data_IF_303810467546
#
_entry.id   IF_303810467546
#
_cell.length_a   1.000
_cell.length_b   1.000
_cell.length_c   1.000
_cell.angle_alpha   90.00
_cell.angle_beta   90.00
_cell.angle_gamma   90.00
#
_symmetry.space_group_name_H-M   'P 1'
#
loop_
_entity.id
_entity.type
_entity.pdbx_description
1 polymer ?
#
# COMPACT_ATOMS: atom_id res chain seq x y z
N UNK A 1 -48.44 74.00 -37.66
CA UNK A 1 -48.59 72.24 -38.06
C UNK A 1 -47.46 71.43 -37.54
N UNK A 2 -47.16 71.15 -36.45
CA UNK A 2 -46.09 70.61 -35.35
C UNK A 2 -46.16 69.02 -35.58
N UNK A 3 -45.45 68.30 -36.14
CA UNK A 3 -45.30 66.53 -36.09
C UNK A 3 -44.52 66.31 -35.25
N UNK A 4 -44.74 65.41 -34.05
CA UNK A 4 -44.15 65.01 -33.35
C UNK A 4 -43.89 63.46 -33.61
N UNK A 5 -42.58 63.49 -34.13
CA UNK A 5 -41.56 62.34 -34.07
C UNK A 5 -41.40 61.36 -32.78
N UNK A 6 -42.05 60.30 -32.41
CA UNK A 6 -41.76 59.64 -31.35
C UNK A 6 -40.64 58.81 -31.57
N UNK A 7 -39.33 58.65 -30.79
CA UNK A 7 -38.19 57.70 -31.11
C UNK A 7 -38.78 56.63 -30.59
N UNK A 8 -38.76 55.92 -30.47
CA UNK A 8 -39.18 54.65 -29.67
C UNK A 8 -37.53 53.60 -29.61
N UNK A 9 -37.10 53.85 -27.81
CA UNK A 9 -36.02 53.12 -27.39
C UNK A 9 -36.26 51.57 -27.18
N UNK A 10 -35.91 50.62 -27.74
CA UNK A 10 -35.87 49.33 -27.92
C UNK A 10 -34.55 48.45 -26.96
N UNK A 11 -34.87 48.58 -25.88
CA UNK A 11 -34.29 47.70 -24.92
C UNK A 11 -34.37 46.24 -24.92
N UNK A 12 -32.59 46.17 -25.30
CA UNK A 12 -32.35 44.55 -25.78
C UNK A 12 -31.70 44.32 -24.26
N UNK A 13 -32.79 43.37 -23.64
CA UNK A 13 -32.34 42.83 -22.99
C UNK A 13 -31.37 41.57 -23.44
N UNK A 14 -30.42 41.85 -22.87
CA UNK A 14 -29.56 40.21 -23.12
C UNK A 14 -29.60 39.36 -22.04
N UNK A 15 -30.49 38.05 -21.92
CA UNK A 15 -30.11 37.24 -20.74
C UNK A 15 -28.80 36.15 -20.85
N UNK A 16 -28.53 36.76 -20.15
CA UNK A 16 -26.44 36.02 -19.36
C UNK A 16 -27.39 34.70 -19.18
N UNK A 17 -27.37 33.43 -19.80
CA UNK A 17 -27.34 32.24 -19.23
C UNK A 17 -26.28 31.89 -18.39
N UNK A 18 -26.05 31.52 -17.07
CA UNK A 18 -25.33 31.11 -16.64
C UNK A 18 -25.47 29.67 -16.78
N UNK A 19 -24.56 29.02 -17.57
CA UNK A 19 -23.81 27.46 -17.79
C UNK A 19 -23.33 27.61 -16.01
N UNK A 20 -24.16 26.52 -15.52
CA UNK A 20 -23.18 25.89 -14.10
C UNK A 20 -22.88 24.72 -14.72
N UNK A 21 -21.26 25.01 -14.77
CA UNK A 21 -20.49 24.02 -15.27
C UNK A 21 -20.02 22.87 -14.07
N UNK A 22 -21.46 21.48 -14.42
CA UNK A 22 -21.64 20.38 -13.32
C UNK A 22 -20.18 19.92 -13.76
N UNK A 23 -18.98 20.31 -12.50
CA UNK A 23 -18.04 19.66 -12.78
C UNK A 23 -18.33 18.28 -11.41
N UNK A 24 -18.93 17.21 -12.41
CA UNK A 24 -18.85 16.33 -11.45
C UNK A 24 -17.16 15.57 -10.21
N UNK A 25 -17.87 15.34 -9.73
CA UNK A 25 -15.62 15.50 -8.63
C UNK A 25 -15.32 14.55 -9.76
N UNK A 26 -14.36 14.99 -10.04
CA UNK A 26 -13.19 13.99 -10.59
C UNK A 26 -12.88 12.72 -9.83
N UNK A 27 -12.78 11.50 -10.00
CA UNK A 27 -12.37 10.64 -9.56
C UNK A 27 -10.65 10.94 -8.99
N UNK A 28 -10.72 10.63 -7.86
CA UNK A 28 -9.60 10.85 -7.34
C UNK A 28 -8.30 11.28 -7.80
N UNK A 29 -7.41 12.27 -8.00
CA UNK A 29 -6.54 11.79 -8.90
C UNK A 29 -5.67 10.93 -8.22
N UNK A 30 -5.49 9.79 -8.79
CA UNK A 30 -4.51 8.71 -8.17
C UNK A 30 -3.24 8.83 -8.15
N UNK A 31 -2.55 9.56 -6.49
CA UNK A 31 -1.42 10.14 -6.48
C UNK A 31 -0.29 9.42 -6.73
N UNK A 32 -0.11 9.46 -8.65
CA UNK A 32 1.38 8.63 -9.18
C UNK A 32 2.06 8.74 -7.96
N UNK A 33 3.40 8.07 -7.97
CA UNK A 33 4.78 8.14 -7.50
C UNK A 33 5.70 7.42 -8.74
N UNK A 34 6.73 8.49 -9.22
CA UNK A 34 7.81 7.64 -10.02
C UNK A 34 8.66 6.59 -9.22
N UNK A 35 8.64 6.28 -8.01
CA UNK A 35 9.37 4.79 -7.26
C UNK A 35 8.48 3.50 -7.65
N UNK A 36 9.36 2.32 -7.39
CA UNK A 36 8.88 1.24 -7.87
C UNK A 36 7.19 0.71 -6.96
N UNK A 37 6.89 1.67 -5.76
CA UNK A 37 5.63 1.43 -5.37
C UNK A 37 4.37 1.77 -5.87
N UNK A 38 4.55 2.32 -6.99
CA UNK A 38 3.75 2.50 -8.36
C UNK A 38 2.87 1.61 -8.81
N UNK A 39 2.71 0.60 -7.67
CA UNK A 39 2.11 -0.92 -7.90
C UNK A 39 0.80 -1.08 -7.53
N UNK A 40 -0.46 -1.46 -8.50
CA UNK A 40 -1.63 -1.77 -8.14
C UNK A 40 -1.78 -3.40 -7.39
N UNK A 41 -2.10 -3.73 -6.53
CA UNK A 41 -2.11 -4.82 -5.71
C UNK A 41 -3.51 -5.17 -5.47
N UNK A 42 -3.99 -6.48 -5.60
CA UNK A 42 -5.32 -6.45 -5.06
C UNK A 42 -5.37 -6.91 -3.22
N UNK A 43 -5.90 -6.58 -2.78
CA UNK A 43 -6.26 -6.95 -1.18
C UNK A 43 -6.69 -8.49 -1.11
N UNK A 44 -6.21 -9.28 0.02
CA UNK A 44 -6.42 -10.65 0.36
C UNK A 44 -8.02 -10.45 0.76
N UNK A 45 -8.62 -11.55 -0.16
CA UNK A 45 -10.34 -11.93 0.03
C UNK A 45 -10.86 -10.56 -0.57
N UNK A 46 -10.51 -9.80 -1.34
CA UNK A 46 -11.13 -8.53 -1.84
C UNK A 46 -11.28 -8.14 -3.29
N UNK A 47 -11.77 -7.70 -3.56
CA UNK A 47 -11.83 -6.95 -4.98
C UNK A 47 -11.28 -5.76 -5.35
N UNK A 48 -10.74 -4.84 -4.17
CA UNK A 48 -10.37 -3.82 -4.10
C UNK A 48 -8.72 -4.27 -4.08
N UNK A 49 -8.09 -3.29 -4.88
CA UNK A 49 -6.78 -3.20 -5.67
C UNK A 49 -6.92 -1.84 -4.78
N UNK A 50 -5.18 -1.44 -4.50
CA UNK A 50 -4.52 -0.74 -3.77
C UNK A 50 -3.20 -0.57 -4.42
N UNK A 51 -3.20 0.57 -4.93
CA UNK A 51 -2.07 1.64 -5.44
C UNK A 51 -1.03 1.13 -4.19
N UNK A 52 0.17 1.18 -4.21
CA UNK A 52 1.22 1.72 -2.80
C UNK A 52 1.64 2.64 -3.00
N UNK A 53 1.84 3.91 -4.05
CA UNK A 53 1.66 4.99 -3.64
C UNK A 53 0.77 6.02 -2.42
N UNK A 54 -0.01 5.42 -2.50
CA UNK A 54 -0.97 5.89 -1.06
C UNK A 54 -0.07 6.13 -0.09
N UNK A 55 1.33 5.05 0.23
CA UNK A 55 1.84 5.50 1.63
C UNK A 55 3.15 5.93 0.95
N UNK A 56 3.21 6.93 0.23
CA UNK A 56 4.17 7.77 -0.19
C UNK A 56 4.51 8.58 0.85
N UNK A 57 6.01 8.82 1.09
CA UNK A 57 6.67 9.47 2.51
C UNK A 57 6.49 8.61 4.07
N UNK A 58 6.32 7.57 3.93
CA UNK A 58 5.80 6.67 4.62
C UNK A 58 6.76 5.50 4.53
N UNK A 59 7.85 5.06 5.83
CA UNK A 59 8.39 3.95 5.66
C UNK A 59 7.67 2.25 5.79
N UNK A 60 7.77 1.55 4.99
CA UNK A 60 7.27 0.65 4.98
C UNK A 60 8.26 -0.86 5.49
N UNK A 61 7.42 -1.52 5.90
CA UNK A 61 7.80 -2.98 6.42
C UNK A 61 7.22 -4.28 5.67
N UNK A 62 7.54 -4.44 4.47
CA UNK A 62 7.13 -5.60 3.58
C UNK A 62 7.86 -7.39 3.61
N UNK A 63 6.51 -7.52 3.98
CA UNK A 63 6.88 -9.41 4.71
C UNK A 63 6.57 -10.29 3.50
N UNK A 64 7.06 -11.14 3.34
CA UNK A 64 6.36 -12.14 2.55
C UNK A 64 6.04 -13.38 3.77
N UNK A 65 4.73 -13.96 3.36
CA UNK A 65 3.95 -14.70 4.47
C UNK A 65 3.92 -16.00 3.77
N UNK A 66 3.26 -16.86 4.59
CA UNK A 66 2.77 -18.33 4.81
C UNK A 66 2.07 -18.52 5.89
N UNK A 67 1.19 -19.49 5.89
CA UNK A 67 0.20 -20.19 6.42
C UNK A 67 0.56 -21.16 7.34
N UNK A 68 1.18 -22.36 6.68
CA UNK A 68 1.90 -23.53 7.22
C UNK A 68 3.31 -23.35 7.44
N UNK A 69 3.87 -22.36 7.87
CA UNK A 69 5.04 -22.08 8.07
C UNK A 69 5.65 -22.01 9.83
N UNK A 70 6.39 -22.88 9.80
CA UNK A 70 7.17 -22.83 11.34
C UNK A 70 7.76 -21.28 12.00
N UNK A 71 6.89 -20.36 11.22
CA UNK A 71 7.75 -19.29 11.33
C UNK A 71 6.30 -18.64 11.28
N UNK A 72 5.28 -18.73 10.94
CA UNK A 72 3.50 -18.54 11.12
C UNK A 72 3.23 -17.39 12.52
N UNK A 73 3.91 -17.84 13.79
CA UNK A 73 3.39 -17.45 14.81
C UNK A 73 4.25 -15.61 14.78
N UNK A 74 4.35 -15.38 13.93
CA UNK A 74 5.64 -13.92 13.90
C UNK A 74 4.21 -13.08 13.33
N UNK A 75 3.02 -13.43 12.52
CA UNK A 75 1.96 -12.72 12.93
C UNK A 75 1.36 -11.56 14.06
N UNK A 76 1.59 -12.59 14.99
CA UNK A 76 0.98 -11.89 16.40
C UNK A 76 2.46 -10.67 16.54
N UNK A 77 3.42 -10.73 16.27
CA UNK A 77 4.68 -9.79 16.52
C UNK A 77 4.59 -8.52 15.49
N UNK A 78 4.09 -8.94 14.33
CA UNK A 78 4.11 -7.98 13.25
C UNK A 78 2.79 -7.43 13.71
N UNK A 79 1.85 -7.53 13.98
CA UNK A 79 0.69 -7.16 14.47
C UNK A 79 1.06 -6.15 15.20
N UNK A 80 1.81 -6.51 16.92
CA UNK A 80 2.50 -5.53 17.49
C UNK A 80 2.84 -4.70 16.90
N UNK A 81 3.80 -4.49 15.83
CA UNK A 81 4.74 -3.71 15.83
C UNK A 81 3.89 -2.95 15.20
N UNK A 82 2.77 -3.08 14.10
CA UNK A 82 1.87 -2.30 13.50
C UNK A 82 0.94 -1.56 14.48
N UNK A 83 0.51 -2.21 15.23
CA UNK A 83 -0.22 -1.22 16.11
C UNK A 83 0.35 -0.10 16.94
N UNK A 84 1.96 -0.61 17.26
CA UNK A 84 2.89 0.45 18.03
C UNK A 84 3.54 1.67 16.95
N UNK A 85 3.62 0.86 16.09
CA UNK A 85 3.79 2.24 14.71
C UNK A 85 2.90 2.89 14.13
N UNK A 86 1.96 2.37 13.77
CA UNK A 86 1.22 2.92 12.60
C UNK A 86 0.91 4.55 12.40
N UNK A 87 0.34 5.16 13.89
CA UNK A 87 0.21 6.01 14.28
C UNK A 87 1.56 7.11 13.93
N UNK A 88 3.14 6.19 13.87
CA UNK A 88 4.24 7.33 13.73
C UNK A 88 4.17 7.13 12.26
N UNK A 89 3.65 6.81 11.37
CA UNK A 89 3.78 6.42 10.43
C UNK A 89 3.93 4.94 9.57
N UNK A 90 4.79 4.47 10.69
CA UNK A 90 5.03 2.84 9.62
C UNK A 90 3.72 2.53 8.98
N UNK A 91 3.93 1.88 7.89
CA UNK A 91 3.01 0.67 7.12
C UNK A 91 3.75 -0.52 7.25
N UNK A 92 2.93 -1.94 7.59
CA UNK A 92 3.15 -3.21 7.92
C UNK A 92 2.69 -3.49 6.52
N UNK A 93 3.00 -4.62 5.57
CA UNK A 93 2.83 -5.37 4.65
C UNK A 93 2.72 -6.22 4.06
N UNK A 94 1.68 -7.65 3.94
CA UNK A 94 1.86 -8.54 4.36
C UNK A 94 1.69 -9.30 2.43
N UNK A 95 2.25 -10.12 2.23
CA UNK A 95 1.93 -11.01 0.80
C UNK A 95 2.59 -12.56 0.94
N UNK A 96 1.20 -13.23 1.02
CA UNK A 96 1.47 -14.61 1.15
C UNK A 96 2.27 -15.14 -0.18
N UNK A 97 2.80 -16.19 0.08
CA UNK A 97 3.42 -16.69 -1.12
C UNK A 97 3.69 -18.35 -0.82
N UNK A 98 3.59 -19.16 -1.89
CA UNK A 98 3.55 -20.26 -1.94
C UNK A 98 4.53 -21.03 -2.75
N UNK A 99 5.98 -19.83 -3.11
CA UNK A 99 6.91 -20.26 -3.02
C UNK A 99 8.22 -21.09 -2.65
N UNK A 100 8.15 -21.34 -1.02
CA UNK A 100 8.44 -22.18 0.10
C UNK A 100 7.23 -23.44 0.09
N UNK A 101 6.46 -23.65 -0.84
CA UNK A 101 5.21 -24.91 -0.61
C UNK A 101 4.80 -24.93 1.15
N UNK A 102 4.09 -23.41 1.24
CA UNK A 102 3.88 -23.71 2.56
C UNK A 102 2.78 -22.66 2.84
N UNK A 103 2.26 -22.52 2.20
CA UNK A 103 1.00 -21.12 1.77
C UNK A 103 -0.56 -22.10 1.70
N UNK A 104 -1.70 -21.76 1.94
CA UNK A 104 -3.25 -22.22 1.71
C UNK A 104 -3.25 -22.15 -0.13
N UNK A 105 -4.18 -23.21 -0.62
CA UNK A 105 -4.65 -22.80 -1.79
C UNK A 105 -5.46 -21.50 -1.87
N UNK A 106 -6.36 -21.72 -0.90
CA UNK A 106 -7.59 -20.90 -1.22
C UNK A 106 -7.59 -19.32 -0.51
N UNK A 107 -7.72 -18.31 -0.85
CA UNK A 107 -7.64 -17.34 -0.04
C UNK A 107 -8.81 -16.80 1.61
N UNK A 108 -9.57 -18.13 1.46
CA UNK A 108 -10.43 -17.86 2.33
C UNK A 108 -9.59 -18.46 3.68
N UNK A 109 -9.10 -19.47 3.52
CA UNK A 109 -7.87 -19.92 4.53
C UNK A 109 -6.62 -19.24 4.61
N UNK A 110 -6.03 -18.85 3.78
CA UNK A 110 -5.08 -17.96 4.16
C UNK A 110 -5.65 -16.36 4.93
N UNK A 111 -7.01 -15.81 5.13
CA UNK A 111 -7.06 -14.96 5.65
C UNK A 111 -7.88 -15.43 6.91
N UNK A 112 -8.40 -16.92 6.91
CA UNK A 112 -8.68 -17.11 8.69
C UNK A 112 -7.26 -17.73 9.56
N UNK A 113 -6.10 -17.92 9.01
CA UNK A 113 -5.14 -17.88 9.29
C UNK A 113 -4.70 -16.58 9.73
N UNK A 114 -4.74 -15.44 8.73
CA UNK A 114 -4.06 -13.95 9.23
C UNK A 114 -4.91 -13.68 10.24
N UNK A 115 -6.15 -13.31 9.85
CA UNK A 115 -7.13 -12.37 10.19
C UNK A 115 -8.22 -12.93 11.59
N UNK A 116 -7.98 -13.91 11.50
CA UNK A 116 -8.95 -14.94 12.64
C UNK A 116 -7.99 -15.36 13.66
N UNK A 117 -7.08 -16.25 13.34
CA UNK A 117 -6.29 -16.66 14.09
C UNK A 117 -5.06 -15.85 14.98
N UNK A 118 -4.98 -14.91 14.26
CA UNK A 118 -3.78 -13.94 14.85
C UNK A 118 -3.86 -13.10 14.60
N UNK A 119 -5.39 -12.60 14.32
CA UNK A 119 -6.27 -10.99 14.62
C UNK A 119 -5.02 -9.65 13.97
N UNK A 120 -4.64 -10.58 12.52
CA UNK A 120 -3.94 -9.32 11.74
C UNK A 120 -5.18 -8.29 11.08
N UNK A 121 -4.52 -6.81 11.11
CA UNK A 121 -5.06 -5.48 10.67
C UNK A 121 -4.32 -4.90 10.00
N UNK A 122 -3.14 -5.26 9.93
CA UNK A 122 -2.50 -4.29 9.00
C UNK A 122 -2.70 -4.85 7.42
N UNK A 123 -2.39 -4.39 6.20
CA UNK A 123 -2.62 -5.10 4.71
C UNK A 123 -2.24 -5.85 4.09
N UNK A 124 -3.01 -7.39 4.58
CA UNK A 124 -2.49 -8.48 3.47
C UNK A 124 -3.03 -8.35 1.96
N UNK A 125 -1.88 -8.57 0.57
CA UNK A 125 -2.32 -8.81 -0.60
C UNK A 125 -2.81 -10.10 -0.73
N UNK A 126 -2.54 -10.28 -2.24
CA UNK A 126 -3.44 -11.66 -2.59
C UNK A 126 -2.38 -12.63 -2.87
N UNK A 127 -2.10 -13.32 -3.22
CA UNK A 127 -0.52 -14.78 -3.29
C UNK A 127 -0.06 -14.24 -4.29
N UNK A 128 1.22 -13.92 -4.19
CA UNK A 128 2.08 -14.11 -5.38
C UNK A 128 3.56 -14.27 -5.13
N UNK A 129 3.93 -14.52 -6.54
CA UNK A 129 5.45 -14.79 -5.96
C UNK A 129 6.37 -13.85 -5.79
N UNK A 130 7.51 -14.25 -5.15
CA UNK A 130 8.19 -12.98 -4.48
C UNK A 130 9.97 -13.38 -4.37
N UNK A 131 10.06 -14.59 -5.41
CA UNK A 131 11.56 -14.36 -5.81
C UNK A 131 11.48 -14.89 -7.49
N UNK A 132 13.13 -14.97 -7.62
CA UNK A 132 12.92 -14.98 -8.97
C UNK A 132 12.70 -14.49 -9.95
N UNK A 133 12.48 -15.00 -11.36
CA UNK A 133 12.14 -13.66 -12.84
C UNK A 133 10.49 -13.71 -12.11
N UNK A 134 9.70 -14.72 -11.45
CA UNK A 134 8.00 -14.16 -11.55
C UNK A 134 7.70 -13.79 -10.61
N UNK A 135 8.65 -13.21 -9.40
CA UNK A 135 8.14 -12.29 -8.38
C UNK A 135 7.61 -11.34 -9.01
N UNK A 136 6.61 -10.52 -8.21
CA UNK A 136 5.54 -9.44 -7.76
C UNK A 136 7.03 -8.31 -8.20
N UNK A 137 6.34 -7.11 -9.12
CA UNK A 137 7.03 -5.87 -8.95
C UNK A 137 7.65 -5.24 -7.92
N UNK A 138 6.99 -5.27 -6.81
CA UNK A 138 7.66 -5.07 -5.60
C UNK A 138 8.72 -5.78 -5.05
N UNK A 139 8.42 -7.10 -5.21
CA UNK A 139 9.60 -8.06 -4.58
C UNK A 139 10.70 -7.86 -5.99
N UNK A 140 10.41 -7.73 -7.05
CA UNK A 140 11.66 -7.89 -8.27
C UNK A 140 12.62 -6.66 -7.75
N UNK A 141 12.00 -5.56 -7.44
CA UNK A 141 12.75 -4.27 -6.93
C UNK A 141 13.92 -4.64 -5.62
N UNK A 142 12.91 -5.23 -4.72
CA UNK A 142 13.77 -5.28 -3.28
C UNK A 142 14.96 -6.52 -3.64
N UNK A 143 14.56 -7.82 -3.99
CA UNK A 143 15.30 -8.46 -4.46
C UNK A 143 16.77 -7.77 -5.47
N UNK A 144 16.57 -7.13 -6.14
CA UNK A 144 17.56 -6.61 -7.30
C UNK A 144 18.53 -5.70 -6.25
N UNK A 145 17.68 -4.64 -5.63
CA UNK A 145 18.60 -3.74 -4.52
C UNK A 145 19.51 -4.69 -3.05
N UNK A 146 19.02 -6.03 -2.86
CA UNK A 146 19.06 -6.82 -2.00
C UNK A 146 19.60 -8.49 -2.32
N UNK A 147 18.65 -8.70 -1.70
CA UNK A 147 18.55 -10.36 -2.28
C UNK A 147 17.37 -10.60 -2.75
N UNK A 148 16.79 -12.08 -3.11
CA UNK A 148 15.43 -12.65 -2.69
C UNK A 148 15.01 -13.53 -1.19
N UNK A 149 14.01 -13.74 -0.87
CA UNK A 149 13.92 -14.20 0.37
C UNK A 149 14.35 -15.44 -0.23
N UNK A 150 15.11 -16.01 1.07
CA UNK A 150 15.25 -17.51 1.18
C UNK A 150 14.26 -18.36 1.65
N UNK A 151 13.31 -18.02 2.58
CA UNK A 151 12.28 -18.25 3.24
C UNK A 151 10.83 -17.77 3.60
N UNK A 152 10.05 -18.16 4.10
CA UNK A 152 9.19 -17.70 4.93
C UNK A 152 9.36 -15.98 5.29
N UNK A 153 8.36 -15.39 6.02
CA UNK A 153 8.75 -14.12 6.67
C UNK A 153 10.24 -13.47 7.09
N UNK A 154 10.70 -13.32 5.97
CA UNK A 154 11.76 -12.55 5.28
C UNK A 154 11.39 -10.87 5.35
N UNK A 155 11.47 -10.06 6.29
CA UNK A 155 11.20 -8.95 6.13
C UNK A 155 11.84 -7.95 5.58
N UNK A 156 11.46 -6.37 4.86
CA UNK A 156 12.09 -5.67 3.83
C UNK A 156 11.34 -4.74 4.71
N UNK A 157 12.91 -3.55 5.10
CA UNK A 157 11.99 -1.84 5.81
C UNK A 157 12.53 -1.43 4.97
N UNK A 158 11.73 -0.27 4.58
CA UNK A 158 12.06 0.30 3.21
C UNK A 158 11.77 1.96 4.28
N UNK A 159 13.20 2.85 3.51
CA UNK A 159 12.71 4.15 4.22
C UNK A 159 11.44 5.25 2.91
N UNK A 160 10.94 6.02 3.97
CA UNK A 160 9.83 7.16 3.09
C UNK A 160 10.23 7.49 1.96
N UNK A 161 11.58 7.74 1.86
CA UNK A 161 12.17 8.69 0.61
C UNK A 161 12.61 7.31 -0.57
N UNK A 162 12.38 5.89 -0.14
CA UNK A 162 12.58 4.91 -0.70
C UNK A 162 14.45 3.89 -1.15
N UNK A 163 15.03 5.18 -0.67
CA UNK A 163 16.27 4.91 -0.99
C UNK A 163 17.10 4.28 -0.29
N UNK A 164 16.87 3.71 0.97
CA UNK A 164 17.45 2.32 1.91
C UNK A 164 16.50 1.39 1.80
N UNK A 165 16.90 0.28 1.71
CA UNK A 165 16.34 -1.08 2.16
C UNK A 165 17.24 -1.87 3.13
N UNK A 166 16.21 -2.17 4.35
CA UNK A 166 17.05 -3.26 5.13
C UNK A 166 16.83 -4.20 5.09
N UNK A 167 16.98 -6.19 4.86
CA UNK A 167 16.51 -6.88 4.37
C UNK A 167 16.82 -7.84 5.55
N UNK A 168 15.53 -8.49 6.47
CA UNK A 168 16.05 -9.73 7.57
C UNK A 168 15.69 -10.69 7.37
N UNK A 169 16.59 -11.97 7.96
CA UNK A 169 16.02 -13.48 7.72
C UNK A 169 14.66 -13.67 8.55
N UNK A 170 14.19 -14.40 8.41
CA UNK A 170 13.10 -15.57 8.86
C UNK A 170 13.20 -15.55 10.49
N UNK A 171 14.34 -15.68 11.24
CA UNK A 171 14.90 -15.74 12.33
C UNK A 171 14.87 -14.87 13.07
N UNK A 172 14.99 -12.90 12.53
CA UNK A 172 15.00 -11.77 13.22
C UNK A 172 13.54 -11.99 13.17
N UNK A 173 13.07 -11.94 14.69
CA UNK A 173 11.74 -11.83 14.96
C UNK A 173 11.16 -10.49 15.42
N UNK A 174 9.98 -10.16 14.75
CA UNK A 174 9.39 -8.90 14.91
C UNK A 174 9.63 -7.80 16.43
N UNK A 175 9.82 -8.66 17.07
CA UNK A 175 10.01 -8.17 18.09
C UNK A 175 11.45 -8.02 18.87
N UNK A 176 12.82 -8.27 17.93
CA UNK A 176 13.77 -8.36 18.45
C UNK A 176 14.44 -6.70 18.27
N UNK A 177 15.02 -6.75 19.22
CA UNK A 177 15.87 -5.10 19.04
C UNK A 177 16.50 -4.69 17.83
N UNK A 178 16.74 -6.21 16.84
CA UNK A 178 17.78 -5.31 15.71
C UNK A 178 16.55 -4.99 15.24
N UNK A 179 15.11 -5.64 14.59
CA UNK A 179 14.28 -5.29 14.19
C UNK A 179 13.80 -3.76 14.38
N UNK A 180 12.96 -3.43 15.82
CA UNK A 180 12.90 -2.57 16.75
C UNK A 180 13.54 -1.45 16.59
N UNK A 181 15.41 -1.64 16.49
CA UNK A 181 15.84 -0.29 16.45
C UNK A 181 15.70 -0.17 14.96
N UNK A 182 16.01 -0.83 14.11
CA UNK A 182 15.79 -0.33 12.95
C UNK A 182 14.88 0.58 12.09
N UNK A 183 13.13 0.06 12.85
CA UNK A 183 12.08 0.49 12.48
C UNK A 183 12.26 2.24 13.20
N UNK A 184 12.66 2.13 14.60
CA UNK A 184 12.53 3.57 14.95
C UNK A 184 13.42 4.70 14.28
N UNK A 185 15.24 3.99 14.18
CA UNK A 185 16.28 4.77 13.50
C UNK A 185 15.66 5.15 11.92
N UNK A 186 14.58 4.13 11.38
CA UNK A 186 13.76 4.60 9.86
C UNK A 186 12.78 5.94 10.39
N UNK A 187 11.99 5.93 11.44
CA UNK A 187 10.77 6.60 11.81
C UNK A 187 11.66 8.05 11.67
N UNK A 188 12.79 8.56 12.75
CA UNK A 188 13.62 9.51 13.58
C UNK A 188 14.02 10.19 12.02
N UNK A 189 14.51 9.57 10.75
CA UNK A 189 14.69 10.21 9.25
C UNK A 189 13.78 10.92 8.75
N UNK A 190 12.83 10.92 8.83
CA UNK A 190 11.31 11.33 8.29
C UNK A 190 11.28 12.46 8.21
#
# INVERSE_FOLDING_TARGET
MLKKTILGLSIFITSLAAQANDTLPSKQQQQQCEDFTNVEIRKLRSKESLNLCQFKNRPLLIVNTASNCGFTSQFEGLEKVHQQYKDKGLVVLGFPSDDFFQEENDEKDIAKVCFINYGVTFTMFTTSEVRDSDANPIFKHLNAQTSSPNWNFYKYLVSADRKTIKRFNSKVAPNSKELIDAIENTLLIN
#
